data_IF_745036282354
#
_entry.id   IF_745036282354
#
_cell.length_a   1.000
_cell.length_b   1.000
_cell.length_c   1.000
_cell.angle_alpha   90.00
_cell.angle_beta   90.00
_cell.angle_gamma   90.00
#
_symmetry.space_group_name_H-M   'P 1'
#
loop_
_entity.id
_entity.type
_entity.pdbx_description
1 polymer ?
#
# COMPACT_ATOMS: atom_id res chain seq x y z
N UNK A 1 21.89 -25.85 16.15
CA UNK A 1 20.73 -24.91 16.42
C UNK A 1 19.75 -24.92 15.87
N UNK A 2 18.46 -24.80 15.96
CA UNK A 2 17.22 -25.29 14.61
C UNK A 2 17.76 -23.46 13.72
N UNK A 3 18.01 -23.62 12.51
CA UNK A 3 18.10 -23.03 11.53
C UNK A 3 16.68 -22.54 11.37
N UNK A 4 15.57 -22.86 11.68
CA UNK A 4 13.76 -22.42 11.72
C UNK A 4 13.65 -20.95 12.25
N UNK A 5 13.28 -20.22 11.36
CA UNK A 5 12.64 -18.94 11.76
C UNK A 5 11.34 -18.96 12.76
N UNK A 6 12.08 -18.17 14.37
CA UNK A 6 10.67 -18.01 15.10
C UNK A 6 10.31 -16.63 15.07
N UNK A 7 9.21 -16.74 14.76
CA UNK A 7 8.60 -15.13 14.77
C UNK A 7 7.59 -14.71 16.07
N UNK A 8 7.89 -13.78 16.29
CA UNK A 8 7.18 -13.09 17.23
C UNK A 8 6.31 -11.91 16.24
N UNK A 9 5.45 -12.09 16.74
CA UNK A 9 4.18 -11.09 16.18
C UNK A 9 3.96 -10.16 17.50
N UNK A 10 4.18 -8.40 16.86
CA UNK A 10 4.11 -7.61 17.84
C UNK A 10 2.79 -6.57 17.22
N UNK A 11 1.45 -7.07 17.35
CA UNK A 11 0.42 -5.77 16.89
C UNK A 11 -0.41 -5.43 17.43
N UNK A 12 -1.21 -4.10 17.09
CA UNK A 12 -1.92 -3.34 17.99
C UNK A 12 -3.28 -3.92 18.23
N UNK A 13 -3.97 -3.45 19.09
CA UNK A 13 -4.84 -3.46 19.60
C UNK A 13 -6.31 -2.72 18.48
N UNK A 14 -6.63 -3.42 17.54
CA UNK A 14 -7.14 -2.18 16.30
C UNK A 14 -8.58 -2.27 17.16
N UNK A 15 -9.38 -0.54 17.08
CA UNK A 15 -10.43 -0.61 17.30
C UNK A 15 -11.77 -0.75 16.81
N UNK A 16 -11.20 -0.74 15.07
CA UNK A 16 -12.23 -1.39 13.86
C UNK A 16 -12.21 -2.64 13.59
N UNK A 17 -13.81 -3.18 13.04
CA UNK A 17 -13.59 -4.54 13.42
C UNK A 17 -12.78 -4.95 11.89
N UNK A 18 -12.66 -3.92 10.76
CA UNK A 18 -12.18 -4.46 9.61
C UNK A 18 -10.61 -4.44 9.84
N UNK A 19 -10.17 -4.11 10.74
CA UNK A 19 -8.72 -4.04 10.68
C UNK A 19 -8.42 -5.53 11.52
N UNK A 20 -9.10 -5.60 12.58
CA UNK A 20 -9.16 -6.94 13.33
C UNK A 20 -8.79 -8.45 12.44
N UNK A 21 -10.06 -8.01 11.54
CA UNK A 21 -10.59 -8.87 10.30
C UNK A 21 -9.20 -9.12 9.52
N UNK A 22 -8.61 -8.05 9.13
CA UNK A 22 -7.66 -8.73 8.59
C UNK A 22 -6.09 -9.04 8.86
N UNK A 23 -5.86 -8.54 10.28
CA UNK A 23 -4.90 -8.79 11.34
C UNK A 23 -4.92 -9.98 11.54
N UNK A 24 -6.18 -10.91 12.32
CA UNK A 24 -6.44 -12.16 12.59
C UNK A 24 -6.00 -13.18 10.79
N UNK A 25 -6.62 -12.59 9.49
CA UNK A 25 -6.54 -13.42 8.69
C UNK A 25 -4.90 -13.55 8.38
N UNK A 26 -4.18 -12.07 8.23
CA UNK A 26 -2.71 -12.47 8.26
C UNK A 26 -2.20 -13.39 8.68
N UNK A 27 -2.55 -13.40 10.49
CA UNK A 27 -1.85 -14.11 11.13
C UNK A 27 -2.54 -15.17 11.35
N UNK A 28 -3.72 -16.50 10.84
CA UNK A 28 -4.15 -17.32 10.55
C UNK A 28 -3.20 -18.49 9.16
N UNK A 29 -3.15 -17.19 8.38
CA UNK A 29 -2.27 -17.68 7.03
C UNK A 29 -1.02 -18.10 7.66
N UNK A 30 -0.19 -17.62 8.00
CA UNK A 30 1.17 -17.56 8.22
C UNK A 30 1.80 -18.38 9.46
N UNK A 31 0.65 -19.34 10.04
CA UNK A 31 0.16 -19.78 10.98
C UNK A 31 0.72 -21.78 10.21
N UNK A 32 -0.23 -21.56 9.21
CA UNK A 32 -0.28 -22.40 8.21
C UNK A 32 1.12 -23.06 7.95
N UNK A 33 1.66 -22.15 7.86
CA UNK A 33 3.46 -22.26 7.16
C UNK A 33 4.62 -22.01 8.15
N UNK A 34 4.35 -21.59 9.26
CA UNK A 34 5.11 -21.38 10.53
C UNK A 34 4.94 -21.18 11.45
N UNK A 35 5.90 -21.46 12.72
CA UNK A 35 5.11 -21.20 13.79
C UNK A 35 5.86 -19.55 14.06
N UNK A 36 4.56 -18.66 14.61
CA UNK A 36 4.14 -17.47 14.92
C UNK A 36 3.87 -17.31 16.58
N UNK A 37 4.48 -16.72 17.49
CA UNK A 37 4.18 -16.64 18.86
C UNK A 37 3.34 -14.97 18.95
N UNK A 38 2.69 -14.89 19.37
CA UNK A 38 2.11 -13.49 19.64
C UNK A 38 2.88 -13.07 20.64
N UNK A 39 3.13 -11.70 20.90
CA UNK A 39 3.56 -11.50 21.87
C UNK A 39 2.37 -10.28 22.29
N UNK A 40 2.61 -10.17 24.29
CA UNK A 40 1.40 -9.55 24.78
C UNK A 40 1.75 -7.99 24.18
N UNK A 41 0.66 -7.30 24.21
CA UNK A 41 0.35 -6.38 23.88
C UNK A 41 0.94 -5.55 25.45
N UNK A 42 1.54 -5.67 26.38
CA UNK A 42 2.46 -5.45 27.45
C UNK A 42 3.04 -5.32 27.41
N UNK A 43 4.22 -5.83 26.30
CA UNK A 43 5.39 -5.69 26.35
C UNK A 43 5.64 -4.71 25.27
N UNK A 44 4.24 -3.97 24.30
CA UNK A 44 4.37 -2.63 23.56
C UNK A 44 4.02 -1.32 24.82
N UNK A 45 3.54 -1.68 25.51
CA UNK A 45 3.91 -0.49 26.59
C UNK A 45 5.10 -0.54 27.36
N UNK A 46 5.15 -1.85 27.40
CA UNK A 46 7.07 -1.80 28.52
C UNK A 46 7.98 -0.94 27.55
N UNK A 47 8.14 -1.56 26.23
CA UNK A 47 8.57 -1.25 25.09
C UNK A 47 8.44 0.85 24.98
N UNK A 48 7.59 1.88 25.25
CA UNK A 48 6.98 2.62 25.18
C UNK A 48 7.68 3.24 26.72
N UNK A 49 7.57 2.50 27.57
CA UNK A 49 7.65 3.07 28.73
C UNK A 49 6.16 3.93 28.98
N UNK A 50 6.05 5.30 29.73
CA UNK A 50 4.61 6.26 29.62
C UNK A 50 4.52 6.59 28.46
N UNK A 51 4.76 6.11 27.38
CA UNK A 51 3.71 6.78 25.74
C UNK A 51 5.33 6.69 24.68
N UNK A 52 5.00 6.47 23.51
CA UNK A 52 5.48 6.56 22.44
C UNK A 52 6.65 7.83 22.43
N UNK A 53 5.57 8.58 22.44
CA UNK A 53 6.59 10.47 22.22
C UNK A 53 7.79 10.57 23.55
N UNK A 54 7.18 9.88 24.41
CA UNK A 54 8.19 9.88 25.77
C UNK A 54 9.29 9.13 25.39
N UNK A 55 9.22 8.13 24.73
CA UNK A 55 10.17 7.24 24.36
C UNK A 55 11.36 7.87 23.39
N UNK A 56 10.98 8.43 22.22
CA UNK A 56 11.26 9.17 21.13
C UNK A 56 11.79 10.77 21.47
N UNK A 57 11.64 11.01 22.42
CA UNK A 57 12.04 13.04 23.38
C UNK A 57 13.09 11.99 24.30
N UNK A 58 12.96 10.77 24.68
CA UNK A 58 13.75 10.41 25.12
C UNK A 58 15.84 9.63 24.86
N UNK A 59 15.23 9.70 23.31
CA UNK A 59 16.69 9.31 22.79
C UNK A 59 17.75 10.41 22.92
N UNK A 60 19.15 9.84 22.77
CA UNK A 60 19.32 8.21 22.65
C UNK A 60 19.41 7.11 24.33
N UNK A 61 18.91 8.07 25.53
CA UNK A 61 19.15 7.51 26.61
C UNK A 61 17.98 6.55 26.32
N UNK A 62 17.05 6.55 25.94
CA UNK A 62 15.83 5.22 26.39
C UNK A 62 16.38 4.24 25.23
N UNK A 63 17.15 3.78 24.59
CA UNK A 63 17.46 2.47 23.92
C UNK A 63 17.63 1.77 25.18
N UNK A 64 18.49 1.89 25.39
CA UNK A 64 19.05 0.87 27.20
C UNK A 64 17.86 -0.04 27.72
N UNK A 65 16.76 0.68 28.15
CA UNK A 65 15.07 0.36 28.67
C UNK A 65 14.43 -0.81 27.09
N UNK A 66 14.77 -0.21 26.07
CA UNK A 66 14.20 -0.58 24.91
C UNK A 66 14.54 -2.04 24.66
N UNK A 67 16.00 -2.32 24.31
CA UNK A 67 16.75 -3.03 24.59
C UNK A 67 17.17 -4.02 25.21
N UNK A 68 17.06 -3.43 26.57
CA UNK A 68 16.73 -4.56 27.73
C UNK A 68 14.92 -5.49 27.50
N UNK A 69 14.26 -4.43 27.41
CA UNK A 69 12.77 -5.16 26.88
C UNK A 69 13.13 -6.30 25.60
N UNK A 70 13.54 -5.75 24.66
CA UNK A 70 13.25 -6.33 23.24
C UNK A 70 14.93 -7.98 23.22
N UNK A 71 14.95 -8.20 24.32
CA UNK A 71 15.97 -8.93 24.85
C UNK A 71 14.98 -10.06 26.12
N UNK A 72 14.57 -9.44 26.79
CA UNK A 72 13.18 -10.18 27.36
C UNK A 72 12.48 -10.67 26.60
N UNK A 73 11.65 -10.41 25.44
CA UNK A 73 11.02 -10.66 24.70
C UNK A 73 11.48 -12.02 24.13
N UNK A 74 12.92 -11.99 23.28
CA UNK A 74 13.62 -12.38 22.41
C UNK A 74 13.70 -14.07 23.82
N UNK A 75 14.34 -13.79 24.89
CA UNK A 75 14.60 -14.74 25.71
C UNK A 75 13.52 -15.53 26.44
N UNK A 76 12.46 -15.05 26.40
CA UNK A 76 10.81 -15.48 26.93
C UNK A 76 10.14 -16.30 25.92
N UNK A 77 9.99 -16.03 24.87
CA UNK A 77 9.71 -16.49 23.35
C UNK A 77 10.24 -17.44 22.47
N UNK A 78 12.00 -17.37 22.61
CA UNK A 78 12.79 -17.86 22.20
C UNK A 78 12.58 -17.37 20.36
N UNK A 79 12.22 -16.04 20.10
CA UNK A 79 12.37 -15.69 19.15
C UNK A 79 13.76 -15.22 18.20
N UNK A 80 13.62 -15.70 16.90
CA UNK A 80 14.71 -14.81 16.34
C UNK A 80 14.50 -13.40 15.00
N UNK A 81 13.09 -13.51 14.44
CA UNK A 81 12.21 -12.30 14.29
C UNK A 81 11.28 -12.09 14.34
N UNK A 82 11.09 -10.98 14.28
CA UNK A 82 9.83 -10.09 14.63
C UNK A 82 9.08 -9.52 13.65
N UNK A 83 8.17 -9.63 13.81
CA UNK A 83 7.11 -9.11 12.95
C UNK A 83 6.55 -8.03 13.53
N UNK A 84 6.70 -6.41 13.30
CA UNK A 84 5.87 -5.40 13.59
C UNK A 84 4.79 -4.66 12.69
N UNK A 85 3.55 -4.86 13.16
CA UNK A 85 2.81 -4.32 12.82
C UNK A 85 2.17 -2.86 13.36
N UNK A 86 3.41 -2.52 13.92
CA UNK A 86 3.08 -1.11 14.54
C UNK A 86 4.63 0.30 14.01
N UNK A 87 4.01 0.42 12.90
CA UNK A 87 4.87 1.13 11.67
C UNK A 87 5.53 2.26 12.71
N UNK A 88 5.21 3.02 13.16
CA UNK A 88 5.54 4.31 14.46
C UNK A 88 7.30 3.67 15.33
N UNK A 89 7.08 2.18 15.47
CA UNK A 89 7.53 1.74 16.50
C UNK A 89 9.34 1.07 16.08
N UNK A 90 9.14 0.90 14.61
CA UNK A 90 10.19 0.23 13.75
C UNK A 90 11.76 0.99 14.31
N UNK A 91 11.59 2.40 13.82
CA UNK A 91 13.04 3.12 14.08
C UNK A 91 13.68 3.08 15.82
N UNK A 92 12.95 2.83 16.68
CA UNK A 92 12.85 2.66 17.91
C UNK A 92 14.09 1.44 18.25
N UNK A 93 12.38 0.10 17.73
CA UNK A 93 13.29 -1.30 17.53
C UNK A 93 14.44 -1.28 17.15
N UNK A 94 14.56 -1.09 15.76
CA UNK A 94 15.87 -1.56 15.24
C UNK A 94 16.98 -0.73 15.44
N UNK A 95 16.75 0.60 16.29
CA UNK A 95 17.83 1.28 17.18
C UNK A 95 18.22 0.58 18.08
N UNK A 96 17.24 0.30 18.89
CA UNK A 96 17.48 -0.48 20.06
C UNK A 96 18.10 -1.93 20.07
N UNK A 97 17.67 -2.41 18.77
CA UNK A 97 18.52 -4.20 18.60
C UNK A 97 19.84 -3.62 17.99
N UNK A 98 19.98 -2.53 17.57
CA UNK A 98 21.37 -2.08 17.33
C UNK A 98 22.20 -2.26 18.08
N UNK A 99 22.14 -1.23 18.97
CA UNK A 99 22.86 -0.70 20.35
C UNK A 99 22.65 -2.00 21.45
N UNK A 100 22.04 -2.27 21.07
CA UNK A 100 22.39 -3.69 22.27
C UNK A 100 23.20 -5.31 21.18
N UNK A 101 23.30 -4.95 20.40
CA UNK A 101 23.90 -6.17 18.82
C UNK A 101 23.28 -7.34 19.29
N UNK A 102 21.70 -7.23 19.32
CA UNK A 102 21.15 -8.41 19.34
C UNK A 102 21.14 -9.20 18.84
N UNK A 103 20.45 -10.07 18.24
CA UNK A 103 20.94 -11.12 17.34
C UNK A 103 19.42 -11.54 17.09
N UNK A 104 18.88 -10.63 16.38
CA UNK A 104 17.28 -10.61 15.79
C UNK A 104 17.15 -9.68 14.99
N UNK A 105 16.24 -10.28 14.08
CA UNK A 105 15.68 -9.97 12.29
C UNK A 105 14.19 -9.10 12.86
N UNK A 106 14.17 -7.77 12.04
CA UNK A 106 13.02 -7.42 12.09
C UNK A 106 12.05 -7.07 10.51
N UNK A 107 11.03 -7.72 10.56
CA UNK A 107 10.30 -7.29 9.39
C UNK A 107 9.16 -6.54 9.30
N UNK A 108 8.72 -6.16 8.33
CA UNK A 108 7.51 -4.92 8.65
C UNK A 108 7.09 -5.03 7.05
N UNK A 109 5.82 -4.73 6.93
CA UNK A 109 5.64 -4.39 5.46
C UNK A 109 5.16 -2.48 5.42
N UNK A 110 5.79 -2.47 4.01
CA UNK A 110 5.52 -0.73 3.89
C UNK A 110 4.39 -0.41 2.98
N UNK A 111 3.26 -0.35 3.42
CA UNK A 111 2.23 -0.33 3.54
C UNK A 111 1.87 0.83 2.73
N UNK A 112 2.69 1.94 2.16
CA UNK A 112 2.74 3.16 1.50
C UNK A 112 4.24 3.42 1.84
N UNK A 113 4.46 4.36 0.77
CA UNK A 113 6.14 4.65 0.57
C UNK A 113 5.95 6.38 -0.10
N UNK A 114 4.76 7.06 -0.16
CA UNK A 114 4.99 7.86 -0.72
C UNK A 114 3.98 9.29 0.23
N UNK A 115 3.40 8.91 1.57
CA UNK A 115 2.71 10.31 2.27
C UNK A 115 4.43 10.70 3.03
N UNK A 116 4.20 11.82 3.24
CA UNK A 116 5.41 12.57 4.25
C UNK A 116 5.81 11.75 5.53
N UNK A 117 4.30 10.94 6.03
CA UNK A 117 4.49 10.25 7.37
C UNK A 117 5.39 8.82 6.76
N UNK A 118 5.17 8.29 6.17
CA UNK A 118 5.77 6.95 5.63
C UNK A 118 7.09 7.59 5.32
N UNK A 119 7.43 8.66 4.75
CA UNK A 119 8.43 8.55 3.75
C UNK A 119 9.78 9.03 5.17
N UNK A 120 9.02 10.10 6.18
CA UNK A 120 9.81 10.09 7.05
C UNK A 120 10.51 9.04 7.95
N UNK A 121 9.19 8.13 7.80
CA UNK A 121 9.72 6.56 8.25
C UNK A 121 11.19 6.24 7.65
N UNK A 122 10.66 5.70 6.77
CA UNK A 122 11.35 5.11 5.67
C UNK A 122 12.86 5.69 5.37
N UNK A 123 13.16 6.77 5.67
CA UNK A 123 14.03 8.06 5.60
C UNK A 123 14.89 7.19 6.95
N UNK A 124 13.97 7.14 8.07
CA UNK A 124 14.42 7.69 9.54
C UNK A 124 15.49 5.48 9.88
N UNK A 125 14.79 5.25 9.26
CA UNK A 125 15.40 3.60 9.21
C UNK A 125 16.82 3.03 8.59
N UNK A 126 16.79 3.78 7.80
CA UNK A 126 17.86 3.26 6.69
C UNK A 126 19.55 3.25 7.31
N UNK A 127 19.37 3.69 8.41
CA UNK A 127 21.03 3.72 8.89
C UNK A 127 21.17 2.24 9.72
N UNK A 128 19.82 1.64 10.39
CA UNK A 128 19.67 0.27 10.91
C UNK A 128 19.00 -0.49 10.67
N UNK A 129 18.92 -0.90 9.42
CA UNK A 129 18.67 -1.66 7.97
C UNK A 129 20.19 -2.96 8.09
N UNK A 130 19.78 -3.64 8.30
CA UNK A 130 20.66 -4.83 8.07
C UNK A 130 19.91 -5.99 7.39
N UNK A 131 20.99 -7.45 6.37
CA UNK A 131 20.27 -8.63 5.80
C UNK A 131 19.31 -9.21 6.47
N UNK A 132 19.41 -8.83 8.32
CA UNK A 132 18.55 -9.76 8.83
C UNK A 132 17.14 -8.91 9.10
N UNK A 133 16.88 -7.98 8.18
CA UNK A 133 15.97 -7.18 8.21
C UNK A 133 14.86 -7.66 6.97
N UNK A 134 13.47 -7.86 7.15
CA UNK A 134 12.41 -7.80 5.50
C UNK A 134 11.72 -7.05 5.70
N UNK A 135 11.71 -5.90 4.60
CA UNK A 135 11.01 -4.97 4.57
C UNK A 135 10.22 -5.36 3.51
N UNK A 136 9.00 -5.51 3.40
CA UNK A 136 7.76 -5.88 2.35
C UNK A 136 7.44 -5.15 1.86
N UNK A 137 7.43 -5.05 0.39
CA UNK A 137 6.95 -4.34 -0.54
C UNK A 137 6.06 -5.05 -1.43
N UNK A 138 5.00 -4.14 -2.08
CA UNK A 138 3.78 -4.58 -2.54
C UNK A 138 3.92 -4.62 -3.92
N UNK A 139 4.46 -3.69 -4.21
CA UNK A 139 5.12 -3.75 -6.00
C UNK A 139 6.45 -3.08 -5.95
N UNK A 140 6.60 -3.19 -7.46
CA UNK A 140 8.14 -3.06 -7.84
C UNK A 140 8.37 -1.62 -7.72
N UNK A 141 7.27 -0.89 -8.11
CA UNK A 141 7.07 0.87 -7.94
C UNK A 141 7.41 0.91 -6.93
N UNK A 142 7.36 0.69 -5.69
CA UNK A 142 7.43 0.69 -4.13
C UNK A 142 8.57 0.24 -4.06
N UNK A 143 9.76 -0.46 -4.57
CA UNK A 143 10.54 -0.93 -4.11
C UNK A 143 11.93 -0.02 -4.45
N UNK A 144 11.38 0.71 -5.50
CA UNK A 144 12.20 2.00 -6.61
C UNK A 144 11.72 2.80 -5.90
N UNK A 145 10.92 2.96 -4.86
CA UNK A 145 10.46 4.36 -4.51
C UNK A 145 11.20 4.52 -3.51
N UNK A 146 11.67 3.17 -2.66
CA UNK A 146 13.16 3.18 -1.13
C UNK A 146 14.06 3.27 -1.71
N UNK A 147 14.37 2.61 -3.10
CA UNK A 147 15.82 2.33 -3.78
C UNK A 147 15.87 3.96 -4.09
N UNK A 148 15.34 4.35 -4.61
CA UNK A 148 15.39 5.89 -4.47
C UNK A 148 16.36 7.06 -3.40
N UNK A 149 15.36 6.39 -2.12
CA UNK A 149 15.61 7.24 -0.77
C UNK A 149 17.34 6.58 -0.41
N UNK A 150 17.64 5.18 -0.68
CA UNK A 150 19.03 4.38 -0.43
C UNK A 150 19.07 3.42 -0.77
N UNK A 151 20.40 3.05 -1.21
CA UNK A 151 20.61 1.42 -2.11
C UNK A 151 20.47 0.44 -0.98
N UNK A 152 20.62 0.83 0.67
CA UNK A 152 20.20 -0.59 1.68
C UNK A 152 18.79 -0.90 1.11
N UNK A 153 18.08 0.00 0.88
CA UNK A 153 16.77 -0.72 0.34
C UNK A 153 16.87 -1.74 -0.84
N UNK A 154 17.72 -2.10 -1.54
CA UNK A 154 17.64 -3.39 -2.20
C UNK A 154 17.28 -4.56 -1.39
N UNK A 155 17.56 -4.27 -0.03
CA UNK A 155 17.04 -5.50 0.49
C UNK A 155 15.65 -5.59 1.00
N UNK A 156 15.00 -4.72 0.35
CA UNK A 156 13.68 -4.77 0.29
C UNK A 156 12.83 -6.50 -0.46
N UNK A 157 11.65 -7.04 0.11
CA UNK A 157 11.32 -8.22 -0.49
C UNK A 157 9.82 -7.64 -1.46
N UNK A 158 10.16 -7.92 -2.64
CA UNK A 158 8.76 -7.93 -3.58
C UNK A 158 7.61 -8.72 -2.99
N UNK A 159 6.66 -8.41 -2.09
CA UNK A 159 5.90 -9.56 -2.23
C UNK A 159 4.55 -9.18 -2.10
N UNK A 160 3.84 -9.46 -3.36
CA UNK A 160 2.49 -8.78 -3.62
C UNK A 160 1.46 -9.36 -2.32
N UNK A 161 0.67 -8.51 -1.81
CA UNK A 161 -0.86 -8.28 -1.04
C UNK A 161 -1.78 -9.50 -1.27
N UNK A 162 -1.92 -10.65 -0.22
CA UNK A 162 -2.37 -11.65 -0.38
C UNK A 162 -4.16 -11.40 0.05
N UNK A 163 -5.23 -12.11 -0.81
CA UNK A 163 -6.55 -12.09 -0.40
C UNK A 163 -6.85 -13.36 -0.33
N UNK A 164 -7.97 -13.84 0.75
CA UNK A 164 -8.99 -14.66 0.40
C UNK A 164 -9.75 -14.70 -1.23
N UNK A 165 -9.44 -15.99 -1.31
CA UNK A 165 -10.15 -16.43 -2.39
C UNK A 165 -12.29 -16.57 -2.33
N UNK A 166 -12.84 -15.42 -3.10
CA UNK A 166 -14.10 -15.86 -2.10
C UNK A 166 -14.57 -17.15 -2.75
N UNK A 167 -15.33 -17.78 -2.31
CA UNK A 167 -15.87 -19.15 -2.21
C UNK A 167 -17.52 -18.76 -3.46
N UNK A 168 -17.08 -19.35 -4.65
CA UNK A 168 -18.41 -19.32 -5.76
C UNK A 168 -18.90 -20.77 -5.96
N UNK A 169 -19.55 -21.11 -5.08
CA UNK A 169 -20.63 -21.61 -5.27
C UNK A 169 -21.38 -21.40 -6.16
N UNK A 170 -21.35 -22.33 -7.36
CA UNK A 170 -22.12 -21.61 -8.81
C UNK A 170 -21.96 -20.70 -9.75
N UNK A 171 -21.23 -20.16 -9.41
CA UNK A 171 -21.23 -18.42 -10.38
C UNK A 171 -21.47 -19.08 -11.58
N UNK A 172 -22.79 -19.05 -12.58
CA UNK A 172 -22.39 -19.16 -13.60
C UNK A 172 -21.77 -17.84 -14.55
N UNK A 173 -20.58 -17.80 -15.04
CA UNK A 173 -20.02 -16.89 -16.16
C UNK A 173 -21.30 -16.23 -16.76
N UNK A 174 -22.28 -16.55 -16.71
CA UNK A 174 -23.70 -15.47 -17.25
C UNK A 174 -24.03 -14.46 -16.37
N UNK A 175 -24.20 -14.66 -14.62
CA UNK A 175 -24.60 -13.47 -13.47
C UNK A 175 -23.65 -12.57 -13.94
N UNK A 176 -22.56 -12.63 -14.57
CA UNK A 176 -20.80 -10.92 -14.25
C UNK A 176 -21.82 -10.47 -15.03
N UNK A 177 -21.55 -9.44 -14.54
CA UNK A 177 -22.03 -8.02 -15.69
C UNK A 177 -23.53 -8.20 -16.08
N UNK A 178 -24.29 -8.47 -15.63
CA UNK A 178 -25.65 -8.91 -15.94
C UNK A 178 -26.49 -7.09 -16.43
N UNK A 179 -25.83 -6.19 -15.35
CA UNK A 179 -26.29 -5.05 -15.44
C UNK A 179 -25.54 -4.09 -15.95
N UNK A 180 -25.45 -2.87 -16.55
CA UNK A 180 -24.14 -2.61 -17.09
C UNK A 180 -23.66 -1.12 -15.79
N UNK A 181 -23.36 -2.15 -14.79
CA UNK A 181 -22.74 -1.27 -13.91
C UNK A 181 -21.44 -1.29 -13.52
N UNK A 182 -20.74 0.09 -13.26
CA UNK A 182 -19.69 0.49 -12.62
C UNK A 182 -19.38 0.60 -10.98
N UNK A 183 -18.65 -0.13 -10.83
CA UNK A 183 -18.03 -0.25 -9.50
C UNK A 183 -16.87 0.75 -9.15
N UNK A 184 -16.80 1.62 -8.38
CA UNK A 184 -15.25 2.12 -7.75
C UNK A 184 -15.87 1.98 -6.19
N UNK A 185 -14.53 1.24 -5.49
CA UNK A 185 -15.18 0.73 -4.40
C UNK A 185 -13.58 1.01 -3.52
N UNK A 186 -13.61 1.78 -2.17
CA UNK A 186 -12.37 2.46 -1.61
C UNK A 186 -12.84 3.39 -1.07
N UNK A 187 -12.14 4.32 -0.32
CA UNK A 187 -12.19 5.45 0.61
C UNK A 187 -12.33 6.64 -0.56
N UNK A 188 -13.66 7.82 0.07
CA UNK A 188 -13.41 8.38 -0.85
C UNK A 188 -12.83 9.78 -0.76
N UNK A 189 -11.88 9.98 -0.87
CA UNK A 189 -10.76 11.13 -1.07
C UNK A 189 -10.72 11.51 -2.26
N UNK A 190 -10.01 13.04 -2.08
CA UNK A 190 -9.49 13.35 -3.09
C UNK A 190 -8.30 13.35 -4.94
N UNK A 191 -7.38 12.44 -3.76
CA UNK A 191 -6.86 11.71 -4.78
C UNK A 191 -7.44 10.22 -5.37
N UNK A 192 -8.55 10.12 -5.03
CA UNK A 192 -9.34 9.07 -5.89
C UNK A 192 -10.31 9.50 -6.73
N UNK A 193 -10.32 10.82 -7.37
CA UNK A 193 -10.61 11.06 -8.60
C UNK A 193 -12.07 10.92 -8.48
N UNK A 194 -12.86 10.82 -7.53
CA UNK A 194 -14.37 10.71 -7.93
C UNK A 194 -15.43 11.47 -9.09
N UNK A 195 -14.88 12.99 -8.42
CA UNK A 195 -15.18 13.77 -9.71
C UNK A 195 -15.16 13.57 -11.01
N UNK A 196 -13.85 13.27 -11.10
CA UNK A 196 -12.98 12.75 -12.34
C UNK A 196 -14.05 12.07 -13.03
N UNK A 197 -14.67 10.64 -12.20
CA UNK A 197 -15.63 9.26 -12.75
C UNK A 197 -16.69 10.51 -12.52
N UNK A 198 -16.72 10.97 -12.44
CA UNK A 198 -18.62 11.45 -12.45
C UNK A 198 -18.35 12.15 -13.83
N UNK A 199 -17.62 13.18 -14.29
CA UNK A 199 -17.39 13.52 -15.16
C UNK A 199 -17.34 12.53 -16.10
N UNK A 200 -16.64 12.03 -16.48
CA UNK A 200 -16.51 10.56 -17.05
C UNK A 200 -17.85 9.90 -17.59
N UNK A 201 -18.32 9.62 -16.61
CA UNK A 201 -19.55 8.98 -16.29
C UNK A 201 -20.82 9.49 -17.44
N UNK A 202 -21.18 10.83 -16.96
CA UNK A 202 -22.37 11.55 -17.90
C UNK A 202 -21.77 11.02 -19.32
N UNK A 203 -20.46 11.23 -19.83
CA UNK A 203 -19.90 10.99 -21.22
C UNK A 203 -20.11 9.36 -21.41
N UNK A 204 -20.36 8.47 -20.59
CA UNK A 204 -20.70 6.79 -20.74
C UNK A 204 -22.07 7.03 -20.98
N UNK A 205 -22.69 7.74 -19.86
CA UNK A 205 -24.31 7.35 -19.70
C UNK A 205 -24.93 7.95 -21.63
N UNK A 206 -24.06 8.78 -22.23
CA UNK A 206 -24.59 9.06 -23.41
C UNK A 206 -24.49 7.41 -24.44
N UNK A 207 -23.32 7.14 -24.10
CA UNK A 207 -23.17 5.95 -24.79
C UNK A 207 -23.91 4.66 -24.68
N UNK A 208 -24.27 4.08 -22.93
CA UNK A 208 -25.09 3.16 -23.01
C UNK A 208 -25.75 4.00 -22.10
N UNK A 209 -27.53 4.07 -22.08
CA UNK A 209 -28.07 5.39 -21.44
C UNK A 209 -28.32 4.78 -20.02
N UNK A 210 -28.48 3.02 -20.02
CA UNK A 210 -29.17 2.37 -19.29
C UNK A 210 -27.93 2.07 -17.86
N UNK A 211 -26.35 2.56 -18.01
CA UNK A 211 -25.47 2.56 -17.26
C UNK A 211 -25.68 3.48 -15.93
N UNK A 212 -25.48 2.35 -15.00
CA UNK A 212 -25.45 2.75 -13.47
C UNK A 212 -23.87 2.85 -13.00
N UNK A 213 -23.53 3.84 -12.14
CA UNK A 213 -22.48 4.07 -11.40
C UNK A 213 -22.52 3.88 -9.63
N UNK A 214 -21.88 2.63 -9.35
CA UNK A 214 -21.89 2.29 -7.23
C UNK A 214 -20.57 3.16 -7.39
N UNK A 215 -20.60 4.05 -6.21
CA UNK A 215 -19.66 4.41 -5.58
C UNK A 215 -19.49 3.83 -4.29
N UNK A 216 -18.89 3.23 -3.46
CA UNK A 216 -19.11 2.47 -2.69
C UNK A 216 -17.80 3.11 -1.35
N UNK A 217 -17.70 3.58 -0.58
CA UNK A 217 -17.01 3.38 0.82
C UNK A 217 -17.32 4.69 1.43
N UNK A 218 -16.54 5.39 2.42
CA UNK A 218 -16.78 5.94 3.71
C UNK A 218 -15.70 7.51 2.71
N UNK A 219 -16.52 8.65 2.97
CA UNK A 219 -15.62 9.97 3.01
C UNK A 219 -14.72 9.94 4.12
N UNK A 220 -13.31 10.25 3.37
CA UNK A 220 -12.34 10.46 4.55
C UNK A 220 -11.19 11.47 4.18
N UNK A 221 -10.41 11.77 4.93
CA UNK A 221 -10.12 13.24 4.70
C UNK A 221 -8.71 13.41 5.73
N UNK A 222 -7.75 15.01 5.86
CA UNK A 222 -7.14 14.98 6.49
C UNK A 222 -7.95 15.72 7.95
N UNK A 223 -9.14 16.19 7.38
CA UNK A 223 -10.28 17.22 8.31
C UNK A 223 -11.28 17.00 8.21
N UNK A 224 -12.57 17.05 9.03
CA UNK A 224 -13.51 16.86 8.44
C UNK A 224 -14.30 17.96 7.89
N UNK A 225 -13.59 19.24 7.94
CA UNK A 225 -14.10 20.40 6.52
C UNK A 225 -13.69 19.82 5.57
N UNK A 226 -12.25 19.29 5.30
CA UNK A 226 -11.79 18.49 4.08
C UNK A 226 -12.62 17.40 3.69
N UNK A 227 -13.26 16.64 4.58
CA UNK A 227 -14.17 15.59 4.06
C UNK A 227 -15.50 16.04 3.79
N UNK A 228 -16.10 17.01 3.99
CA UNK A 228 -17.56 17.84 3.98
C UNK A 228 -17.48 18.73 2.37
N UNK A 229 -16.15 19.17 2.60
CA UNK A 229 -16.20 19.96 1.22
C UNK A 229 -15.87 19.23 0.21
N UNK A 230 -15.60 17.90 -0.18
CA UNK A 230 -15.36 17.07 -1.04
C UNK A 230 -16.69 16.32 -1.34
N UNK A 231 -17.35 16.12 0.05
CA UNK A 231 -18.73 15.68 -0.18
C UNK A 231 -20.01 16.57 -1.13
N UNK A 232 -19.54 17.81 -0.57
CA UNK A 232 -20.28 18.58 -1.30
C UNK A 232 -20.13 19.16 -2.74
N UNK A 233 -18.61 18.94 -3.27
CA UNK A 233 -18.16 18.99 -4.20
C UNK A 233 -18.90 17.79 -5.22
N UNK A 234 -19.17 16.53 -4.77
CA UNK A 234 -19.24 15.34 -5.52
C UNK A 234 -20.73 15.44 -5.29
N UNK A 235 -21.33 15.56 -4.59
CA UNK A 235 -22.91 16.01 -4.69
C UNK A 235 -23.47 17.02 -5.39
N UNK A 236 -22.55 18.57 -5.37
CA UNK A 236 -22.70 19.04 -6.64
C UNK A 236 -22.71 18.95 -8.03
N UNK A 237 -21.86 17.91 -8.40
CA UNK A 237 -21.29 17.61 -9.37
C UNK A 237 -22.22 16.06 -9.94
N UNK A 238 -22.96 15.94 -9.50
CA UNK A 238 -24.39 14.53 -9.49
C UNK A 238 -25.58 15.33 -10.15
N UNK A 239 -25.45 16.26 -9.60
CA UNK A 239 -26.45 17.18 -9.74
C UNK A 239 -26.35 17.94 -10.46
N UNK A 240 -25.38 18.54 -11.19
CA UNK A 240 -25.02 19.48 -11.97
C UNK A 240 -25.15 18.50 -13.61
N UNK A 241 -24.71 17.43 -13.55
CA UNK A 241 -24.22 16.24 -14.32
C UNK A 241 -25.68 15.67 -14.58
N UNK A 242 -26.88 16.18 -14.12
CA UNK A 242 -28.36 15.48 -13.87
C UNK A 242 -27.73 14.32 -13.87
N UNK A 243 -27.11 13.30 -13.06
CA UNK A 243 -26.84 11.99 -13.02
C UNK A 243 -27.27 11.44 -11.85
N UNK A 244 -28.50 11.88 -11.04
CA UNK A 244 -28.98 11.07 -9.57
C UNK A 244 -29.54 9.77 -9.80
N UNK A 245 -29.99 10.03 -11.15
CA UNK A 245 -30.66 8.63 -11.07
C UNK A 245 -29.95 7.58 -11.72
N UNK A 246 -28.62 8.12 -12.05
CA UNK A 246 -28.26 6.58 -12.64
C UNK A 246 -26.75 6.03 -11.53
N UNK A 247 -26.24 7.45 -10.30
CA UNK A 247 -25.34 7.23 -9.54
C UNK A 247 -25.52 7.35 -8.21
N UNK A 248 -25.28 5.79 -7.40
CA UNK A 248 -25.39 5.65 -6.26
C UNK A 248 -24.50 5.68 -4.82
N UNK A 249 -24.16 6.63 -4.08
CA UNK A 249 -23.44 6.86 -3.21
C UNK A 249 -23.95 5.85 -2.01
N UNK A 250 -22.85 4.41 -1.93
CA UNK A 250 -23.60 3.31 -0.86
C UNK A 250 -23.15 3.68 0.68
N UNK A 251 -22.18 4.50 0.68
CA UNK A 251 -21.48 4.70 2.03
C UNK A 251 -20.63 3.19 1.97
N UNK A 252 -19.77 3.21 3.64
CA UNK A 252 -19.31 2.15 3.53
C UNK A 252 -19.96 1.26 3.25
N UNK A 253 -19.44 -0.43 2.67
CA UNK A 253 -19.58 -1.78 2.42
C UNK A 253 -19.16 -2.72 3.20
N UNK A 254 -18.84 -4.10 3.51
CA UNK A 254 -18.61 -4.93 4.28
C UNK A 254 -19.05 -6.31 4.26
N UNK A 255 -18.36 -7.57 3.84
CA UNK A 255 -18.87 -8.80 4.08
C UNK A 255 -19.84 -9.28 2.56
N UNK A 256 -20.82 -9.74 2.66
CA UNK A 256 -21.84 -10.55 1.42
C UNK A 256 -22.49 -9.18 0.63
N UNK A 257 -22.61 -7.69 0.91
CA UNK A 257 -22.95 -7.05 0.73
C UNK A 257 -21.57 -6.18 -0.61
N UNK A 258 -20.37 -6.25 0.02
CA UNK A 258 -19.24 -6.25 -0.85
C UNK A 258 -19.24 -6.86 -1.90
N UNK A 259 -19.19 -8.43 -1.82
CA UNK A 259 -18.91 -9.66 -2.50
C UNK A 259 -20.21 -9.48 -3.71
N UNK A 260 -21.22 -9.07 -3.01
CA UNK A 260 -22.71 -8.82 -4.27
C UNK A 260 -22.01 -7.47 -5.24
N UNK A 261 -21.17 -6.29 -4.55
CA UNK A 261 -21.40 -5.59 -5.61
C UNK A 261 -20.26 -5.94 -6.26
N UNK A 262 -19.46 -6.41 -6.16
CA UNK A 262 -18.05 -6.95 -6.94
C UNK A 262 -18.74 -7.80 -8.17
N UNK A 263 -19.75 -9.29 -7.56
CA UNK A 263 -20.35 -10.07 -8.40
C UNK A 263 -21.46 -9.38 -9.18
N UNK A 264 -21.74 -9.01 -9.19
CA UNK A 264 -22.96 -8.02 -10.05
C UNK A 264 -22.12 -6.77 -10.76
N UNK A 265 -21.29 -5.98 -10.63
CA UNK A 265 -20.80 -4.98 -11.54
C UNK A 265 -20.10 -5.46 -12.97
N UNK A 266 -20.20 -4.91 -13.97
CA UNK A 266 -19.61 -5.38 -15.33
C UNK A 266 -17.91 -4.39 -15.58
N UNK A 267 -17.72 -3.49 -14.62
CA UNK A 267 -16.54 -2.77 -14.53
C UNK A 267 -16.09 -2.60 -12.95
N UNK A 268 -14.98 -3.07 -12.68
CA UNK A 268 -14.12 -2.10 -11.80
C UNK A 268 -13.57 -0.54 -11.97
N UNK A 269 -13.87 0.26 -11.55
CA UNK A 269 -13.32 1.88 -12.06
C UNK A 269 -12.22 2.26 -10.98
N UNK A 270 -11.43 2.36 -11.26
CA UNK A 270 -10.11 2.80 -10.09
C UNK A 270 -9.31 4.17 -10.64
N UNK A 271 -10.20 5.53 -10.88
CA UNK A 271 -9.11 6.50 -11.15
C UNK A 271 -8.09 7.39 -10.41
N UNK A 272 -7.33 6.36 -9.68
CA UNK A 272 -6.35 6.92 -8.06
C UNK A 272 -5.60 7.41 -8.78
N UNK A 273 -4.93 8.37 -8.51
CA UNK A 273 -3.56 8.84 -8.80
C UNK A 273 -2.70 9.11 -7.10
N UNK A 274 -3.03 8.25 -6.16
CA UNK A 274 -2.58 8.85 -5.13
C UNK A 274 -1.19 8.13 -4.97
N UNK A 275 0.29 8.83 -4.98
CA UNK A 275 1.43 8.22 -4.06
C UNK A 275 1.65 7.73 -2.87
N UNK A 276 0.59 7.49 -2.06
CA UNK A 276 0.06 6.81 -1.14
C UNK A 276 -0.61 5.62 -1.32
N UNK A 277 -1.48 5.10 -2.40
CA UNK A 277 -1.47 3.82 -2.81
C UNK A 277 -0.33 3.23 -3.16
N UNK A 278 -0.24 1.79 -2.99
CA UNK A 278 1.08 0.93 -3.70
C UNK A 278 0.87 -0.07 -4.38
N UNK A 279 -0.61 -0.57 -3.97
CA UNK A 279 -1.00 -1.95 -4.86
C UNK A 279 -2.37 -1.89 -5.29
N UNK A 280 -3.30 -1.45 -4.85
CA UNK A 280 -4.53 -1.25 -5.39
C UNK A 280 -5.05 -2.88 -4.91
N UNK A 281 -5.64 -2.83 -3.62
CA UNK A 281 -6.03 -4.30 -3.25
C UNK A 281 -7.83 -4.63 -3.94
N UNK A 282 -8.18 -3.26 -3.81
CA UNK A 282 -9.57 -3.73 -4.77
C UNK A 282 -9.34 -4.08 -5.88
N UNK A 283 -8.45 -4.05 -6.51
CA UNK A 283 -7.85 -4.52 -8.09
C UNK A 283 -7.97 -6.01 -8.46
N UNK A 284 -7.49 -6.48 -7.24
CA UNK A 284 -7.47 -8.26 -7.16
C UNK A 284 -8.53 -8.41 -6.56
N UNK A 285 -9.26 -8.11 -5.43
CA UNK A 285 -10.48 -8.70 -5.18
C UNK A 285 -11.37 -8.12 -6.12
N UNK A 286 -11.59 -7.61 -7.07
CA UNK A 286 -12.68 -7.55 -8.82
C UNK A 286 -12.16 -8.20 -9.31
N UNK A 287 -11.08 -8.76 -9.83
CA UNK A 287 -10.27 -10.23 -10.24
C UNK A 287 -10.44 -10.99 -9.55
N UNK A 288 -10.75 -11.09 -8.25
CA UNK A 288 -11.00 -12.73 -7.86
C UNK A 288 -12.57 -12.99 -7.91
N UNK A 289 -13.27 -11.94 -8.21
CA UNK A 289 -14.57 -12.20 -8.44
C UNK A 289 -15.14 -11.99 -10.47
N UNK A 290 -14.04 -12.04 -10.96
CA UNK A 290 -14.05 -11.81 -12.69
C UNK A 290 -14.85 -10.85 -13.21
N UNK A 291 -14.54 -9.82 -12.17
CA UNK A 291 -14.76 -8.33 -12.71
C UNK A 291 -13.71 -7.30 -13.33
N UNK A 292 -14.06 -7.38 -14.71
CA UNK A 292 -12.81 -6.82 -15.66
C UNK A 292 -12.73 -5.43 -14.81
N UNK A 293 -11.32 -5.03 -14.92
CA UNK A 293 -10.76 -3.84 -14.42
C UNK A 293 -10.47 -2.58 -15.28
N UNK A 294 -10.81 -1.18 -15.09
CA UNK A 294 -10.34 0.24 -15.88
C UNK A 294 -9.77 1.31 -14.96
N UNK A 295 -8.32 1.08 -14.77
CA UNK A 295 -7.31 1.67 -13.64
C UNK A 295 -6.60 2.85 -14.34
N UNK A 296 -6.28 3.92 -13.74
CA UNK A 296 -4.86 4.52 -14.35
C UNK A 296 -3.55 3.53 -14.23
N UNK A 297 -2.83 3.68 -15.70
CA UNK A 297 -1.29 3.38 -15.52
C UNK A 297 -0.64 3.95 -14.23
N UNK A 298 -1.08 4.02 -12.89
CA UNK A 298 -0.31 4.72 -12.23
C UNK A 298 0.25 3.33 -11.26
N UNK A 299 1.64 3.95 -10.71
CA UNK A 299 2.10 2.77 -9.66
C UNK A 299 2.18 1.08 -10.11
N UNK A 300 1.62 0.74 -8.81
CA UNK A 300 1.88 -1.02 -9.00
C UNK A 300 0.15 -1.33 -9.68
N UNK A 301 -0.26 -0.51 -10.21
CA UNK A 301 -1.51 -1.22 -10.62
C UNK A 301 -1.28 -2.16 -11.77
N UNK A 302 -0.10 -1.06 -12.65
CA UNK A 302 0.25 -2.05 -14.09
C UNK A 302 0.99 -3.01 -13.08
N UNK A 303 1.42 -4.00 -12.16
CA UNK A 303 2.10 -5.04 -11.84
C UNK A 303 0.24 -5.92 -11.84
N UNK A 304 -0.96 -5.06 -11.13
CA UNK A 304 -1.95 -5.89 -11.63
C UNK A 304 -2.89 -6.29 -12.99
N UNK A 305 -2.69 -4.93 -13.22
CA UNK A 305 -3.64 -5.09 -14.71
C UNK A 305 -2.81 -5.34 -15.83
N UNK A 306 -2.97 -6.77 -16.47
CA UNK A 306 -2.59 -6.71 -18.20
C UNK A 306 -3.86 -5.74 -19.15
N UNK A 307 -2.74 -4.48 -19.26
CA UNK A 307 -3.64 -4.03 -20.62
C UNK A 307 -4.17 -4.56 -21.18
N UNK A 308 -5.55 -4.61 -21.74
CA UNK A 308 -6.10 -5.35 -23.03
C UNK A 308 -6.67 -6.71 -22.79
N UNK A 309 -6.26 -7.57 -21.66
CA UNK A 309 -6.42 -8.83 -21.30
C UNK A 309 -7.44 -9.24 -20.26
N UNK A 310 -6.87 -8.37 -19.00
CA UNK A 310 -7.64 -8.56 -17.97
C UNK A 310 -8.66 -7.44 -17.72
N UNK A 311 -8.23 -5.93 -18.15
CA UNK A 311 -8.85 -4.77 -17.90
C UNK A 311 -7.97 -3.67 -18.59
N UNK A 312 -8.05 -3.24 -18.24
CA UNK A 312 -7.84 -1.88 -19.02
C UNK A 312 -6.64 -0.99 -18.06
N UNK A 313 -5.43 -0.49 -18.70
CA UNK A 313 -5.11 1.10 -18.22
C UNK A 313 -5.13 1.94 -18.95
N UNK A 314 -5.57 2.94 -17.93
CA UNK A 314 -5.83 4.28 -18.47
C UNK A 314 -4.22 5.27 -18.60
N UNK A 315 -3.59 5.68 -19.56
CA UNK A 315 -2.36 6.21 -19.61
C UNK A 315 -2.37 7.66 -18.50
N UNK A 316 -1.36 7.99 -17.37
CA UNK A 316 -1.03 8.91 -16.68
C UNK A 316 -0.04 9.97 -17.62
N UNK A 317 0.53 10.89 -16.90
CA UNK A 317 1.51 12.30 -17.36
C UNK A 317 1.55 12.49 -15.82
N UNK A 318 3.02 13.13 -15.62
CA UNK A 318 3.43 14.00 -14.61
C UNK A 318 4.00 14.88 -14.79
N UNK A 319 3.59 15.60 -15.72
CA UNK A 319 4.67 17.04 -16.04
C UNK A 319 4.37 18.07 -15.05
N UNK A 320 3.33 18.27 -14.69
CA UNK A 320 2.70 19.59 -13.92
C UNK A 320 2.84 19.21 -12.25
N UNK A 321 2.41 20.23 -11.64
CA UNK A 321 2.27 19.82 -10.17
C UNK A 321 1.44 18.16 -9.74
N UNK A 322 0.43 18.34 -10.30
CA UNK A 322 -0.29 17.31 -9.88
C UNK A 322 -0.51 15.97 -10.99
N UNK A 323 -0.52 14.53 -11.03
CA UNK A 323 -0.56 13.60 -12.21
C UNK A 323 -1.86 13.69 -12.42
N UNK A 324 -2.05 14.02 -14.33
CA UNK A 324 -2.84 13.80 -14.97
C UNK A 324 -3.42 12.48 -15.82
N UNK A 325 -4.59 12.36 -15.96
CA UNK A 325 -4.99 11.03 -16.89
C UNK A 325 -5.39 11.34 -17.80
N UNK A 326 -5.65 10.85 -19.12
CA UNK A 326 -6.30 10.70 -20.88
C UNK A 326 -7.56 10.58 -20.35
N UNK A 327 -8.70 11.01 -19.67
CA UNK A 327 -10.14 11.01 -19.59
C UNK A 327 -11.05 10.13 -20.73
N UNK A 328 -10.16 10.46 -21.67
CA UNK A 328 -11.34 9.99 -22.74
C UNK A 328 -10.81 8.20 -22.92
N UNK A 329 -9.73 7.68 -22.99
CA UNK A 329 -9.60 6.55 -22.45
C UNK A 329 -10.54 5.51 -21.22
N UNK A 330 -10.56 6.48 -19.99
CA UNK A 330 -11.60 6.28 -19.51
C UNK A 330 -12.95 5.81 -19.71
N UNK A 331 -13.20 6.49 -20.49
CA UNK A 331 -14.57 6.90 -21.11
C UNK A 331 -14.74 5.33 -22.14
N UNK A 332 -13.88 5.30 -23.04
CA UNK A 332 -13.60 4.50 -24.30
C UNK A 332 -13.88 3.27 -23.95
N UNK A 333 -13.12 2.57 -22.42
CA UNK A 333 -12.68 1.70 -21.94
C UNK A 333 -13.68 1.36 -21.22
N UNK A 334 -14.50 1.72 -20.77
CA UNK A 334 -15.67 1.57 -20.43
C UNK A 334 -16.82 1.23 -21.35
N UNK A 335 -17.42 2.10 -21.89
CA UNK A 335 -17.90 1.77 -23.00
C UNK A 335 -17.64 0.69 -24.05
N UNK A 336 -16.14 0.38 -23.93
CA UNK A 336 -16.28 -1.54 -24.57
C UNK A 336 -16.80 -2.50 -23.94
N UNK A 337 -16.77 -2.20 -22.88
CA UNK A 337 -16.73 -3.51 -22.12
C UNK A 337 -18.20 -3.46 -21.15
N UNK A 338 -18.77 -1.89 -21.47
CA UNK A 338 -20.15 -2.26 -21.21
C UNK A 338 -20.92 -2.65 -22.48
N UNK A 339 -20.47 -2.72 -23.46
CA UNK A 339 -21.60 -2.44 -24.97
C UNK A 339 -20.78 -4.09 -25.43
N UNK A 340 -19.60 -4.44 -25.48
CA UNK A 340 -19.18 -5.73 -25.76
C UNK A 340 -18.73 -7.20 -24.95
N UNK A 341 -19.98 -7.56 -25.43
CA UNK A 341 -20.39 -9.03 -24.27
C UNK A 341 -19.31 -10.27 -24.20
N UNK A 342 -18.56 -10.15 -25.99
CA UNK A 342 -17.89 -11.38 -25.87
C UNK A 342 -16.18 -10.92 -25.59
N UNK A 343 -15.74 -9.83 -25.22
CA UNK A 343 -14.64 -9.26 -24.99
C UNK A 343 -14.86 -9.06 -23.34
N UNK A 344 -15.86 -8.78 -22.95
CA UNK A 344 -15.90 -8.73 -21.24
C UNK A 344 -16.43 -10.16 -20.35
N UNK A 345 -16.50 -10.94 -21.33
CA UNK A 345 -16.61 -12.67 -20.65
C UNK A 345 -14.95 -13.26 -20.92
N UNK A 346 -14.12 -12.96 -21.98
CA UNK A 346 -12.76 -12.94 -22.00
C UNK A 346 -11.94 -11.93 -21.11
N UNK A 347 -12.03 -11.02 -20.95
CA UNK A 347 -11.60 -10.55 -19.89
C UNK A 347 -11.99 -10.96 -18.25
N UNK A 348 -12.83 -11.40 -17.82
CA UNK A 348 -13.46 -12.13 -16.92
C UNK A 348 -12.81 -12.91 -16.52
N UNK A 349 -12.76 -14.30 -17.61
CA UNK A 349 -12.02 -15.59 -17.15
C UNK A 349 -10.93 -15.17 -17.23
N UNK A 350 -9.81 -14.13 -17.99
CA UNK A 350 -8.46 -13.74 -17.71
C UNK A 350 -8.26 -13.27 -16.28
N UNK A 351 -9.04 -12.40 -15.59
CA UNK A 351 -8.93 -11.96 -14.39
C UNK A 351 -8.85 -12.65 -13.42
N UNK A 352 -9.87 -14.21 -13.56
CA UNK A 352 -9.74 -15.33 -12.54
C UNK A 352 -9.21 -15.48 -12.53
N UNK A 353 -8.30 -15.95 -13.86
CA UNK A 353 -7.49 -16.56 -13.68
C UNK A 353 -5.91 -16.08 -13.22
N UNK A 354 -5.77 -15.47 -12.97
CA UNK A 354 -4.61 -14.18 -12.74
C UNK A 354 -4.67 -13.91 -11.36
N UNK A 355 -6.02 -13.91 -10.90
CA UNK A 355 -6.59 -13.73 -9.47
C UNK A 355 -5.66 -14.47 -8.75
N UNK A 356 -5.49 -15.49 -8.98
CA UNK A 356 -4.93 -16.75 -8.27
C UNK A 356 -3.22 -16.27 -7.50
N UNK A 357 -2.48 -15.37 -8.55
CA UNK A 357 -0.98 -15.17 -7.78
C UNK A 357 -1.44 -14.24 -6.69
N UNK A 358 -2.30 -13.55 -6.34
CA UNK A 358 -2.60 -13.19 -5.86
C UNK A 358 -3.14 -13.57 -4.23
N UNK A 359 -3.34 -15.22 -4.10
CA UNK A 359 -4.25 -15.32 -3.03
C UNK A 359 -3.05 -15.77 -1.69
N UNK A 360 -3.95 -15.91 -0.95
CA UNK A 360 -2.69 -16.24 0.77
C UNK A 360 -2.15 -17.58 -0.08
N UNK A 361 -2.32 -18.45 -0.29
CA UNK A 361 -1.48 -19.73 -0.96
C UNK A 361 -0.41 -19.56 -1.71
N UNK A 362 -0.82 -18.56 -2.20
CA UNK A 362 0.85 -18.48 -3.45
C UNK A 362 1.26 -16.95 -2.74
N UNK A 363 1.06 -16.29 -1.57
CA UNK A 363 1.74 -15.05 -1.15
C UNK A 363 2.38 -15.24 0.02
N UNK A 364 1.64 -16.00 0.98
CA UNK A 364 2.04 -16.73 2.08
C UNK A 364 3.71 -17.30 2.22
N UNK A 365 3.90 -18.51 1.38
CA UNK A 365 4.99 -19.11 1.15
C UNK A 365 6.26 -18.07 1.05
N UNK A 366 5.76 -17.20 -0.19
CA UNK A 366 6.92 -15.36 -0.27
C UNK A 366 7.29 -15.10 0.89
N UNK A 367 6.75 -14.88 2.16
CA UNK A 367 6.87 -14.68 3.56
C UNK A 367 7.46 -14.97 4.03
N UNK A 368 6.94 -16.28 4.01
CA UNK A 368 7.85 -17.62 4.88
C UNK A 368 9.37 -17.36 4.22
N UNK A 369 9.40 -17.49 3.32
CA UNK A 369 11.19 -17.95 2.34
C UNK A 369 11.86 -16.70 2.64
N UNK A 370 11.31 -15.13 2.78
CA UNK A 370 12.14 -14.19 3.30
C UNK A 370 12.28 -14.20 4.39
N UNK A 371 11.47 -15.17 5.41
CA UNK A 371 11.47 -14.59 7.20
C UNK A 371 12.42 -15.64 7.38
N UNK A 372 12.74 -16.63 7.19
CA UNK A 372 13.57 -17.70 6.85
C UNK A 372 15.04 -17.14 6.52
N UNK A 373 15.33 -16.67 4.97
CA UNK A 373 16.76 -16.49 4.52
C UNK A 373 16.99 -15.25 5.36
N UNK A 374 16.01 -14.31 5.94
CA UNK A 374 16.50 -12.89 6.95
C UNK A 374 16.82 -13.67 8.30
N UNK A 375 16.36 -15.23 8.69
CA UNK A 375 17.05 -15.60 9.97
C UNK A 375 18.07 -16.20 9.95
N UNK A 376 18.33 -16.50 8.82
CA UNK A 376 20.30 -16.85 8.52
C UNK A 376 20.67 -15.93 8.55
N UNK A 377 20.78 -14.79 7.76
CA UNK A 377 21.29 -13.61 7.80
C UNK A 377 22.29 -13.02 8.59
N UNK A 378 23.21 -11.84 8.05
CA UNK A 378 23.63 -11.18 9.32
C UNK A 378 23.38 -10.19 10.34
N UNK A 379 23.42 -9.50 10.56
CA UNK A 379 22.95 -8.63 11.57
C UNK A 379 24.31 -7.08 11.39
N UNK A 380 25.48 -7.45 11.01
CA UNK A 380 26.93 -6.73 10.45
C UNK A 380 26.27 -5.74 9.61
N UNK A 381 27.25 -4.54 9.90
CA UNK A 381 26.44 -3.61 8.96
C UNK A 381 25.95 -2.77 9.06
N UNK A 382 24.94 -2.48 10.31
CA UNK A 382 24.18 -1.76 11.12
C UNK A 382 25.29 -1.23 11.77
N UNK A 383 24.81 0.83 11.50
CA UNK A 383 25.39 1.75 12.22
C UNK A 383 24.96 1.42 13.53
N UNK A 384 25.94 2.12 14.49
CA UNK A 384 25.63 2.27 16.12
C UNK A 384 24.77 3.42 16.20
N UNK A 385 23.69 3.72 17.08
CA UNK A 385 23.08 4.59 17.07
C UNK A 385 23.81 6.12 17.75
N UNK A 386 24.64 5.53 18.51
CA UNK A 386 25.41 6.76 18.75
C UNK A 386 26.54 7.33 18.35
N UNK A 387 26.98 6.34 17.11
CA UNK A 387 27.79 7.15 16.46
C UNK A 387 27.16 8.31 15.52
N UNK A 388 25.81 8.39 14.99
CA UNK A 388 24.87 8.87 14.20
C UNK A 388 23.86 10.37 15.20
N UNK A 389 24.02 9.75 15.97
CA UNK A 389 22.97 11.05 17.21
C UNK A 389 23.18 12.09 16.59
N UNK A 390 24.12 13.16 15.94
CA UNK A 390 24.28 14.22 16.03
C UNK A 390 24.13 14.72 14.27
N UNK A 391 24.44 14.10 13.41
CA UNK A 391 25.16 13.68 11.68
C UNK A 391 23.51 13.86 11.37
N UNK A 392 23.65 15.13 10.63
CA UNK A 392 22.54 15.33 10.16
C UNK A 392 22.48 14.45 8.33
N UNK A 393 21.20 14.57 7.86
CA UNK A 393 20.92 13.97 6.41
C UNK A 393 21.90 14.55 5.49
N UNK A 394 22.08 15.52 5.63
CA UNK A 394 23.10 16.07 4.50
C UNK A 394 24.63 15.86 4.41
N UNK A 395 25.08 14.92 5.62
CA UNK A 395 26.44 14.56 5.74
C UNK A 395 26.29 13.16 5.70
N UNK A 396 25.37 12.15 5.27
CA UNK A 396 25.46 10.91 5.45
C UNK A 396 24.52 10.34 3.60
N UNK A 397 25.76 10.54 3.06
CA UNK A 397 26.03 10.23 1.57
C UNK A 397 26.19 8.69 1.31
N UNK A 398 26.90 8.43 2.80
CA UNK A 398 27.33 6.66 2.33
C UNK A 398 25.98 5.86 2.88
N UNK A 399 24.92 6.28 3.40
CA UNK A 399 23.27 5.67 3.63
C UNK A 399 22.34 6.45 2.36
N UNK A 400 22.35 8.01 1.81
CA UNK A 400 21.13 8.46 0.80
C UNK A 400 21.32 8.78 0.11
N UNK A 401 20.22 8.73 -1.19
CA UNK A 401 20.41 9.43 -2.45
C UNK A 401 20.15 10.87 -2.17
N UNK A 402 21.16 11.68 -1.59
CA UNK A 402 20.66 13.29 -1.48
C UNK A 402 20.39 14.29 -2.76
N UNK A 403 20.55 13.91 -3.55
CA UNK A 403 19.86 14.66 -4.92
C UNK A 403 18.59 13.95 -5.40
N UNK A 404 18.09 13.29 -4.45
CA UNK A 404 16.55 12.45 -4.33
C UNK A 404 16.49 13.38 -3.14
N UNK A 405 16.51 13.47 -1.81
CA UNK A 405 15.88 13.97 -0.50
C UNK A 405 15.94 15.61 -0.63
N UNK A 406 16.62 16.69 -1.59
CA UNK A 406 16.93 17.62 -1.72
C UNK A 406 15.92 18.92 -1.47
N UNK A 407 14.62 18.16 -2.17
CA UNK A 407 12.99 19.26 -2.18
C UNK A 407 12.43 19.44 -0.72
N UNK A 408 13.01 17.77 0.23
CA UNK A 408 12.42 17.59 1.05
C UNK A 408 12.77 18.86 2.39
N UNK A 409 12.64 19.08 3.32
CA UNK A 409 13.12 20.11 4.28
C UNK A 409 13.77 19.30 5.67
N UNK A 410 14.07 18.14 4.98
CA UNK A 410 14.59 17.52 5.91
C UNK A 410 16.15 17.05 6.14
N UNK A 411 17.02 17.96 4.95
CA UNK A 411 18.16 17.72 4.84
C UNK A 411 19.67 18.05 5.99
N UNK A 412 18.69 19.24 6.86
CA UNK A 412 19.27 19.30 8.24
C UNK A 412 18.89 18.56 9.38
N UNK A 413 17.80 17.56 8.95
CA UNK A 413 17.46 16.41 10.31
C UNK A 413 18.42 15.24 10.64
N UNK A 414 18.15 15.15 11.24
CA UNK A 414 18.89 13.81 11.96
C UNK A 414 17.89 12.64 11.84
N UNK A 415 18.52 11.31 11.46
CA UNK A 415 17.59 9.82 11.46
C UNK A 415 16.15 9.94 12.94
N UNK A 416 17.28 10.43 13.68
CA UNK A 416 16.63 10.82 15.16
C UNK A 416 15.05 11.58 14.99
N UNK A 417 15.27 12.63 14.54
CA UNK A 417 14.39 14.04 14.65
C UNK A 417 13.03 13.13 13.82
N UNK A 418 13.79 12.70 12.55
CA UNK A 418 12.20 12.29 11.73
C UNK A 418 11.56 11.39 12.21
N UNK A 419 11.72 10.79 13.54
CA UNK A 419 11.20 9.90 14.09
C UNK A 419 9.19 10.18 13.94
N UNK A 420 8.93 9.88 13.16
CA UNK A 420 7.39 10.68 13.17
C UNK A 420 6.30 9.97 14.62
N UNK A 421 5.74 10.79 15.42
CA UNK A 421 5.66 10.48 16.98
C UNK A 421 3.37 10.62 16.51
N UNK A 422 3.48 10.82 15.98
CA UNK A 422 2.10 10.87 15.14
C UNK A 422 1.79 10.46 13.84
N UNK A 423 0.71 9.78 13.18
CA UNK A 423 0.05 9.52 11.36
C UNK A 423 -0.31 11.39 11.38
N UNK A 424 0.42 12.18 11.64
CA UNK A 424 0.10 13.54 11.34
C UNK A 424 0.06 13.62 9.89
N UNK A 425 -0.88 14.53 9.37
CA UNK A 425 -0.83 14.85 7.68
C UNK A 425 0.29 16.30 7.70
N UNK A 426 0.72 15.88 6.15
CA UNK A 426 1.58 16.89 5.60
C UNK A 426 1.36 18.17 5.93
N UNK A 427 0.90 19.32 6.73
CA UNK A 427 0.37 20.43 6.58
C UNK A 427 0.31 21.45 5.76
N UNK A 428 0.73 21.36 4.37
CA UNK A 428 0.90 21.82 3.10
C UNK A 428 0.06 21.64 2.68
N UNK A 429 -0.23 21.77 1.13
CA UNK A 429 -1.18 21.35 0.08
C UNK A 429 -0.93 20.12 -0.62
N UNK A 430 -1.51 19.51 -1.13
CA UNK A 430 -1.11 18.23 -1.91
C UNK A 430 -0.43 18.59 -3.23
N UNK A 431 -0.33 19.27 -4.10
CA UNK A 431 0.72 20.01 -4.85
C UNK A 431 1.76 20.37 -4.55
N UNK A 432 2.02 21.19 -3.58
CA UNK A 432 3.23 21.31 -2.88
C UNK A 432 3.74 20.04 -2.25
N UNK A 433 3.46 18.76 -1.89
CA UNK A 433 3.73 17.46 -1.12
C UNK A 433 4.09 16.88 -2.71
N UNK A 434 3.36 16.90 -3.31
CA UNK A 434 3.75 16.13 -4.46
C UNK A 434 4.74 16.49 -5.53
N UNK A 435 5.43 17.80 -5.76
CA UNK A 435 6.80 18.37 -6.20
C UNK A 435 7.80 18.37 -5.12
N UNK A 436 7.68 18.19 -3.74
CA UNK A 436 8.36 17.53 -3.29
C UNK A 436 8.77 16.37 -3.42
N UNK A 437 7.96 15.23 -3.47
CA UNK A 437 8.39 14.06 -3.74
C UNK A 437 8.25 13.02 -5.15
N UNK A 438 8.24 14.30 -5.85
CA UNK A 438 8.72 14.03 -7.31
C UNK A 438 10.28 13.13 -7.57
N UNK A 439 10.72 13.75 -7.75
CA UNK A 439 12.27 13.11 -7.38
C UNK A 439 12.38 11.81 -7.19
N UNK A 440 11.50 11.31 -6.30
CA UNK A 440 11.46 9.72 -5.32
C UNK A 440 10.46 9.09 -5.99
N UNK A 441 9.55 9.66 -6.58
CA UNK A 441 8.51 8.94 -6.95
C UNK A 441 7.92 9.13 -8.87
N UNK A 442 8.93 9.78 -9.24
CA UNK A 442 8.66 9.71 -10.74
C UNK A 442 7.99 8.62 -12.11
N UNK A 443 8.70 7.31 -11.26
CA UNK A 443 7.96 6.13 -12.11
C UNK A 443 7.03 5.65 -11.54
N UNK A 444 6.26 6.68 -10.83
CA UNK A 444 5.03 5.90 -10.66
C UNK A 444 4.10 6.48 -11.76
N UNK A 445 4.31 6.93 -12.74
CA UNK A 445 3.64 7.27 -14.28
C UNK A 445 4.81 6.64 -15.51
N UNK A 446 4.09 6.04 -16.22
CA UNK A 446 4.40 5.22 -17.11
C UNK A 446 3.24 5.73 -18.65
N UNK A 447 3.30 5.82 -19.49
CA UNK A 447 2.78 5.64 -20.86
C UNK A 447 2.49 4.17 -21.27
N UNK A 448 1.45 3.62 -21.57
CA UNK A 448 1.21 2.18 -21.99
C UNK A 448 1.94 2.05 -23.13
N UNK A 449 2.44 1.25 -23.89
CA UNK A 449 3.25 0.72 -24.78
C UNK A 449 2.57 0.96 -26.15
N UNK A 450 2.70 2.45 -26.64
CA UNK A 450 2.05 3.26 -27.92
C UNK A 450 2.33 4.40 -27.99
N UNK A 451 3.57 5.11 -27.28
CA UNK A 451 4.58 5.89 -27.17
C UNK A 451 5.84 5.75 -26.88
N UNK A 452 6.41 6.13 -27.35
CA UNK A 452 7.84 5.66 -27.55
C UNK A 452 8.53 5.77 -26.58
N UNK A 453 8.62 4.57 -26.23
CA UNK A 453 10.25 3.82 -25.90
C UNK A 453 10.81 4.40 -25.00
N UNK A 454 10.47 3.71 -23.26
CA UNK A 454 11.50 3.47 -22.47
C UNK A 454 11.42 2.07 -22.14
N UNK A 455 12.11 1.30 -22.62
CA UNK A 455 11.81 -0.02 -22.07
C UNK A 455 11.91 -0.49 -20.93
N UNK A 456 10.81 -0.95 -20.27
CA UNK A 456 10.61 -1.79 -18.85
C UNK A 456 9.77 -2.68 -19.30
N UNK A 457 10.37 -4.26 -20.33
CA UNK A 457 9.70 -5.17 -20.72
C UNK A 457 10.61 -6.26 -18.95
N UNK A 458 9.36 -6.09 -17.86
CA UNK A 458 10.08 -7.43 -17.10
C UNK A 458 9.06 -8.35 -17.20
N UNK A 459 9.69 -9.39 -17.97
CA UNK A 459 8.87 -10.94 -17.45
C UNK A 459 9.09 -10.94 -15.93
N UNK A 460 7.32 -10.64 -15.98
CA UNK A 460 7.43 -11.35 -14.24
C UNK A 460 7.36 -13.33 -14.77
N UNK A 461 8.89 -13.24 -14.31
CA UNK A 461 9.23 -15.06 -13.75
C UNK A 461 8.64 -14.67 -12.38
N UNK A 462 7.47 -15.46 -11.70
CA UNK A 462 7.21 -15.88 -10.49
C UNK A 462 8.08 -17.50 -9.69
#
# INVERSE_FOLDING_TARGET
MNNEAAVGYLGRQWRRINQRVVEKQWLDNLREYMPVTVIPPSYVRELFGASFESLVNGLPGSLDHAAAVLQQIRSTYGINMLYLNLPTTIPVVLMARNHAGLDLGVSCIAHCVGSAFWLKLWVSIVPWLTERDVVMVSSESSKQALTNLSSKYELARKIPLGIRQPVRNEVSMEEIGRTPTILSIGRLEDVKNIHIMLECFARIVQHVPDAKLIVAGEYTGHSDDQVEQYERKVNALIRQLQLAPSVELTGPVVGERKDALFRHAAVLLNLSTDIGETFGYNLIEAKAWGLPVVCTSWNGFREIVSHGEDGYLVDCSWEGSLPQMDRSQVVEYCVQLLQNKKKHETFAAQALERAAAFSYERTTPLIVQALKDAAQASTAGAASPGSLLNRPLSGMEDFYRLNRLEKLDWLDETPFSLIPTSFAHYDGTLDEWYAKVKPIMEHYVSATAGGKGGAYGMEVRL
#
